data_IF_826557842924
#
_entry.id   IF_826557842924
#
_cell.length_a   1.000
_cell.length_b   1.000
_cell.length_c   1.000
_cell.angle_alpha   90.00
_cell.angle_beta   90.00
_cell.angle_gamma   90.00
#
_symmetry.space_group_name_H-M   'P 1'
#
loop_
_entity.id
_entity.type
_entity.pdbx_description
1 polymer ?
#
# COMPACT_ATOMS: atom_id res chain seq x y z
N UNK A 1 -7.65 -17.20 7.14
CA UNK A 1 -7.21 -15.62 6.22
C UNK A 1 -8.16 -14.95 6.84
N UNK A 2 -8.73 -15.03 7.64
CA UNK A 2 -9.61 -13.74 8.02
C UNK A 2 -9.15 -13.01 9.24
N UNK A 3 -8.37 -14.04 10.04
CA UNK A 3 -7.36 -13.58 11.06
C UNK A 3 -6.46 -12.93 10.85
N UNK A 4 -5.48 -12.37 9.54
CA UNK A 4 -4.22 -12.04 9.58
C UNK A 4 -4.49 -10.59 8.78
N UNK A 5 -4.86 -10.25 7.99
CA UNK A 5 -5.24 -8.66 7.86
C UNK A 5 -5.58 -7.57 8.78
N UNK A 6 -4.57 -6.98 8.94
CA UNK A 6 -4.45 -5.85 10.40
C UNK A 6 -5.78 -4.99 10.15
N UNK A 7 -6.01 -3.85 10.51
CA UNK A 7 -7.03 -3.24 11.36
C UNK A 7 -7.09 -2.55 10.30
N UNK A 8 -8.41 -2.29 9.71
CA UNK A 8 -8.77 -1.21 8.47
C UNK A 8 -8.87 0.30 9.00
N UNK A 9 -8.11 1.16 8.72
CA UNK A 9 -8.19 2.22 8.78
C UNK A 9 -9.40 2.77 7.76
N UNK A 10 -11.09 3.81 8.65
CA UNK A 10 -11.26 4.18 7.13
C UNK A 10 -11.28 5.20 7.13
N UNK A 11 -10.24 6.13 5.97
CA UNK A 11 -10.50 7.56 5.64
C UNK A 11 -12.01 8.15 5.68
N UNK A 12 -12.02 9.54 6.49
CA UNK A 12 -13.56 10.34 6.06
C UNK A 12 -13.09 11.12 5.35
N UNK A 13 -14.00 11.49 4.51
CA UNK A 13 -13.62 12.46 2.91
C UNK A 13 -12.71 13.43 3.32
N UNK A 14 -11.89 13.55 2.64
CA UNK A 14 -10.89 15.06 2.40
C UNK A 14 -12.08 16.25 2.36
N UNK A 15 -12.14 16.69 3.82
CA UNK A 15 -12.57 18.13 3.96
C UNK A 15 -11.50 19.22 3.84
N UNK A 16 -11.70 20.06 2.88
CA UNK A 16 -11.04 21.29 3.39
C UNK A 16 -11.40 22.37 3.78
N UNK A 17 -11.02 23.08 4.51
CA UNK A 17 -11.36 24.51 5.56
C UNK A 17 -11.60 25.72 4.46
N UNK A 18 -12.18 26.91 5.11
CA UNK A 18 -12.24 27.89 4.37
C UNK A 18 -11.25 28.72 3.91
N UNK A 19 -10.38 28.13 4.19
CA UNK A 19 -8.65 28.98 3.57
C UNK A 19 -8.25 27.96 2.58
N UNK A 20 -8.87 26.48 2.35
CA UNK A 20 -8.50 25.62 0.88
C UNK A 20 -7.09 25.04 1.91
N UNK A 21 -6.67 25.04 3.21
CA UNK A 21 -6.09 24.34 3.88
C UNK A 21 -6.09 22.62 3.95
N UNK A 22 -5.36 21.32 3.12
CA UNK A 22 -6.26 20.53 3.35
C UNK A 22 -6.27 19.83 5.17
N UNK A 23 -7.52 19.72 5.72
CA UNK A 23 -7.85 18.81 6.75
C UNK A 23 -7.71 17.75 7.10
N UNK A 24 -6.61 17.74 8.21
CA UNK A 24 -6.05 16.16 7.95
C UNK A 24 -7.13 15.17 8.27
N UNK A 25 -7.45 13.88 7.30
CA UNK A 25 -8.35 13.19 7.39
C UNK A 25 -8.31 12.50 8.96
N UNK A 26 -9.40 12.52 9.49
CA UNK A 26 -9.25 11.37 10.70
C UNK A 26 -9.40 9.82 9.95
N UNK A 27 -8.96 9.61 10.92
CA UNK A 27 -8.70 7.89 10.76
C UNK A 27 -9.16 6.93 11.77
N UNK A 28 -9.85 6.30 11.37
CA UNK A 28 -10.28 5.33 12.64
C UNK A 28 -9.86 3.94 12.08
N UNK A 29 -9.78 3.31 13.42
CA UNK A 29 -9.29 1.86 13.19
C UNK A 29 -10.51 0.94 13.24
N UNK A 30 -10.59 0.20 12.57
CA UNK A 30 -11.78 -0.42 12.46
C UNK A 30 -11.43 -1.77 13.16
N UNK A 31 -12.46 -2.42 14.58
CA UNK A 31 -12.08 -3.38 15.40
C UNK A 31 -12.59 -4.86 14.70
N UNK A 32 -13.40 -4.47 13.55
CA UNK A 32 -14.06 -5.59 12.50
C UNK A 32 -12.96 -6.17 11.28
N UNK A 33 -13.25 -7.95 10.92
CA UNK A 33 -12.39 -7.78 10.29
C UNK A 33 -12.76 -7.67 8.72
N UNK A 34 -11.66 -6.68 7.91
CA UNK A 34 -12.45 -6.56 6.51
C UNK A 34 -13.71 -7.56 5.46
N UNK A 35 -14.37 -7.11 5.11
CA UNK A 35 -15.59 -8.05 4.64
C UNK A 35 -15.41 -7.43 2.84
N UNK A 36 -15.88 -7.95 2.39
CA UNK A 36 -16.38 -7.85 0.84
C UNK A 36 -16.74 -6.56 0.80
N UNK A 37 -18.01 -6.45 1.28
CA UNK A 37 -18.37 -4.81 1.13
C UNK A 37 -17.85 -3.87 1.52
N UNK A 38 -16.77 -3.81 2.41
CA UNK A 38 -15.60 -2.94 2.61
C UNK A 38 -15.24 -2.54 1.17
N UNK A 39 -14.51 -3.65 0.57
CA UNK A 39 -13.85 -3.53 -0.81
C UNK A 39 -14.79 -2.48 -1.95
N UNK A 40 -15.80 -3.08 -1.95
CA UNK A 40 -16.92 -2.61 -2.46
C UNK A 40 -17.41 -1.09 -2.39
N UNK A 41 -17.22 -0.77 -1.06
CA UNK A 41 -17.32 0.68 -0.73
C UNK A 41 -16.68 1.81 -0.75
N UNK A 42 -14.86 0.87 -0.94
CA UNK A 42 -13.97 1.57 -1.72
C UNK A 42 -14.07 2.05 -3.35
N UNK A 43 -14.30 0.90 -3.97
CA UNK A 43 -14.11 1.23 -5.07
C UNK A 43 -15.38 2.37 -5.79
N UNK A 44 -16.61 2.51 -4.67
CA UNK A 44 -17.69 3.20 -5.34
C UNK A 44 -17.29 4.84 -4.87
N UNK A 45 -15.68 4.58 -3.54
CA UNK A 45 -15.57 6.38 -3.40
C UNK A 45 -16.36 6.37 -1.62
N UNK A 46 -16.74 5.29 -1.67
CA UNK A 46 -17.56 6.05 -0.03
C UNK A 46 -16.91 5.70 1.12
N UNK A 47 -16.03 5.28 1.05
CA UNK A 47 -15.04 4.61 2.08
C UNK A 47 -13.22 4.51 1.76
N UNK A 48 -12.49 5.35 1.90
CA UNK A 48 -11.10 4.96 1.98
C UNK A 48 -10.32 3.14 2.56
N UNK A 49 -9.94 2.40 2.26
CA UNK A 49 -9.35 1.88 3.19
C UNK A 49 -7.51 1.68 2.99
N UNK A 50 -7.36 1.76 4.51
CA UNK A 50 -5.80 1.46 4.44
C UNK A 50 -5.58 -0.20 5.05
N UNK A 51 -4.34 -0.58 4.60
CA UNK A 51 -4.24 -1.65 5.26
C UNK A 51 -2.61 -1.54 6.05
N UNK A 52 -2.47 -2.14 7.45
CA UNK A 52 -1.25 -2.24 7.59
C UNK A 52 -0.46 -3.70 7.30
N UNK A 53 0.51 -3.63 7.01
CA UNK A 53 1.41 -4.38 6.08
C UNK A 53 1.87 -5.66 7.35
N UNK A 54 2.46 -4.89 8.62
CA UNK A 54 2.88 -5.70 9.18
C UNK A 54 1.69 -5.89 10.55
N UNK A 55 1.72 -7.71 10.64
CA UNK A 55 0.80 -8.33 11.73
C UNK A 55 1.44 -8.17 13.04
N UNK A 56 0.37 -8.71 13.81
CA UNK A 56 0.72 -8.98 15.09
C UNK A 56 2.18 -9.50 15.86
N UNK A 57 2.59 -10.48 14.88
CA UNK A 57 3.53 -10.93 15.14
C UNK A 57 4.68 -10.80 14.63
N UNK A 58 5.10 -9.72 13.95
CA UNK A 58 5.61 -9.08 13.34
C UNK A 58 6.28 -9.59 11.71
N UNK A 59 4.74 -9.88 11.50
CA UNK A 59 5.50 -10.76 9.77
C UNK A 59 4.44 -9.92 8.73
N UNK A 60 4.96 -9.91 7.41
CA UNK A 60 4.05 -9.52 6.44
C UNK A 60 3.78 -10.60 5.21
N UNK A 61 2.66 -9.63 4.74
CA UNK A 61 2.49 -10.57 3.29
C UNK A 61 2.10 -10.09 2.36
N UNK A 62 2.83 -8.90 2.62
CA UNK A 62 3.32 -7.79 1.53
C UNK A 62 3.90 -6.19 1.43
N UNK A 63 4.44 -5.40 0.90
CA UNK A 63 4.91 -4.30 1.38
C UNK A 63 4.96 -3.53 0.56
N UNK A 64 5.51 -2.42 0.57
CA UNK A 64 5.24 -1.24 -0.51
C UNK A 64 6.36 0.01 -0.59
N UNK A 65 6.89 0.36 -1.56
CA UNK A 65 7.41 1.50 -1.31
C UNK A 65 6.81 2.47 -1.96
N UNK A 66 6.75 3.35 -1.17
CA UNK A 66 5.95 4.79 -1.34
C UNK A 66 6.88 5.92 -1.74
N UNK A 67 6.48 6.46 -3.34
CA UNK A 67 6.91 7.34 -4.05
C UNK A 67 6.72 8.84 -3.81
N UNK A 68 6.75 9.35 -2.99
CA UNK A 68 6.26 10.64 -2.85
C UNK A 68 6.35 11.87 -3.74
N UNK A 69 5.06 12.04 -4.56
CA UNK A 69 6.18 13.57 -5.34
C UNK A 69 6.56 14.67 -5.25
N UNK A 70 6.64 14.99 -3.40
CA UNK A 70 7.82 16.09 -2.91
C UNK A 70 8.76 15.76 -3.04
N UNK A 71 8.94 14.40 -2.82
CA UNK A 71 10.62 14.26 -2.85
C UNK A 71 11.28 13.94 -4.25
N UNK A 72 10.33 13.57 -5.45
CA UNK A 72 10.82 13.55 -6.86
C UNK A 72 10.16 14.55 -7.48
N UNK A 73 11.05 15.67 -7.80
CA UNK A 73 10.85 16.66 -8.80
C UNK A 73 10.44 16.47 -10.18
N UNK A 74 11.57 15.57 -10.42
CA UNK A 74 11.25 14.76 -12.24
C UNK A 74 11.59 13.06 -12.22
N UNK A 75 10.50 13.02 -11.33
CA UNK A 75 10.25 11.44 -11.49
C UNK A 75 9.87 10.72 -12.82
N UNK A 76 10.62 9.79 -13.42
CA UNK A 76 10.19 9.32 -14.76
C UNK A 76 9.54 8.01 -14.77
N UNK A 77 8.04 8.15 -14.58
CA UNK A 77 7.23 7.02 -14.27
C UNK A 77 7.54 5.87 -14.79
N UNK A 78 7.73 6.39 -16.47
CA UNK A 78 7.90 5.68 -17.71
C UNK A 78 9.30 4.68 -17.33
N UNK A 79 9.85 5.21 -17.45
CA UNK A 79 11.04 4.65 -16.77
C UNK A 79 11.16 3.82 -15.89
N UNK A 80 10.76 3.40 -14.81
CA UNK A 80 10.61 2.51 -13.56
C UNK A 80 9.70 1.94 -14.49
N UNK A 81 8.64 1.72 -15.10
CA UNK A 81 8.10 0.71 -15.40
C UNK A 81 8.71 -0.05 -16.36
N UNK A 82 9.29 0.80 -17.14
CA UNK A 82 10.27 0.13 -18.22
C UNK A 82 11.51 -1.20 -17.46
N UNK A 83 11.93 -0.96 -16.39
CA UNK A 83 13.07 -1.70 -15.29
C UNK A 83 12.12 -2.21 -14.60
N UNK A 84 10.56 -2.10 -14.43
CA UNK A 84 10.21 -3.36 -13.42
C UNK A 84 9.84 -4.65 -14.80
N UNK A 85 9.14 -3.91 -15.65
CA UNK A 85 8.90 -4.84 -17.15
C UNK A 85 10.73 -5.80 -17.48
N UNK A 86 11.40 -4.34 -17.89
CA UNK A 86 13.01 -5.62 -18.01
C UNK A 86 13.42 -6.97 -17.23
N UNK A 87 13.46 -5.78 -15.98
CA UNK A 87 13.86 -6.84 -14.89
C UNK A 87 13.16 -8.14 -14.01
N UNK A 88 11.44 -8.09 -14.89
CA UNK A 88 10.99 -8.99 -14.61
C UNK A 88 10.73 -9.12 -13.02
N UNK A 89 10.62 -7.92 -12.66
CA UNK A 89 10.27 -7.64 -11.14
C UNK A 89 9.22 -7.94 -10.93
N UNK A 90 8.32 -8.79 -9.55
CA UNK A 90 7.27 -9.03 -9.03
C UNK A 90 6.72 -7.81 -8.28
N UNK A 91 6.51 -6.39 -9.21
CA UNK A 91 6.58 -5.27 -8.60
C UNK A 91 5.02 -4.74 -9.41
N UNK A 92 4.14 -4.05 -8.30
CA UNK A 92 2.73 -3.74 -8.88
C UNK A 92 2.24 -2.54 -8.56
N UNK A 93 3.09 -1.26 -9.58
CA UNK A 93 2.76 -0.02 -9.38
C UNK A 93 1.50 0.22 -9.64
N UNK A 94 1.38 1.35 -8.91
CA UNK A 94 -0.17 2.06 -8.71
C UNK A 94 -0.04 3.67 -8.06
N UNK A 95 -0.60 3.92 -8.99
CA UNK A 95 -0.72 5.87 -8.56
C UNK A 95 -1.44 5.58 -7.27
N UNK A 96 -0.86 6.37 -6.94
CA UNK A 96 -1.04 6.99 -4.43
C UNK A 96 -1.93 8.31 -4.73
N UNK A 97 -2.44 8.22 -3.92
CA UNK A 97 -3.39 9.18 -3.22
C UNK A 97 -3.11 10.84 -3.75
N UNK A 98 -1.72 10.76 -3.30
CA UNK A 98 -1.25 12.55 -4.00
C UNK A 98 -0.13 12.42 -4.95
N UNK A 99 -1.20 11.46 -6.16
CA UNK A 99 -0.29 11.49 -7.49
C UNK A 99 1.03 10.94 -7.33
N UNK A 100 1.67 10.71 -6.34
CA UNK A 100 3.42 9.89 -6.57
C UNK A 100 2.57 7.75 -7.01
N UNK A 101 3.78 6.89 -6.66
CA UNK A 101 3.77 5.73 -6.51
C UNK A 101 3.75 5.02 -5.39
N UNK A 102 2.48 4.16 -5.01
CA UNK A 102 2.50 3.04 -4.34
C UNK A 102 2.84 1.40 -5.08
N UNK A 103 4.26 1.17 -4.96
CA UNK A 103 4.87 -0.28 -5.64
C UNK A 103 4.83 -1.22 -4.74
N UNK A 104 3.94 -1.81 -4.75
CA UNK A 104 3.45 -3.19 -4.09
C UNK A 104 4.57 -4.20 -4.39
N UNK A 105 4.59 -5.03 -3.35
CA UNK A 105 5.34 -6.83 -3.54
C UNK A 105 4.37 -7.55 -2.99
N UNK A 106 3.55 -8.28 -3.51
CA UNK A 106 3.13 -9.17 -2.63
C UNK A 106 3.54 -11.01 -2.77
N UNK A 107 3.78 -11.50 -1.65
CA UNK A 107 3.76 -12.56 -1.64
C UNK A 107 2.93 -13.47 -2.01
N UNK A 108 2.69 -14.28 -3.40
CA UNK A 108 1.45 -14.49 -3.94
C UNK A 108 2.10 -15.64 -4.66
N UNK A 109 1.36 -16.21 -4.89
CA UNK A 109 1.37 -17.10 -6.48
C UNK A 109 0.39 -17.85 -7.12
N UNK A 110 0.45 -17.62 -8.52
CA UNK A 110 -0.55 -18.53 -9.19
C UNK A 110 -0.84 -20.08 -9.07
N UNK A 111 -2.13 -20.64 -9.09
CA UNK A 111 -2.05 -21.97 -9.82
C UNK A 111 -1.72 -22.07 -10.78
N UNK A 112 -1.73 -23.57 -11.37
CA UNK A 112 -1.72 -23.86 -12.51
C UNK A 112 -2.83 -23.78 -13.46
N UNK A 113 -3.86 -23.34 -13.27
CA UNK A 113 -5.18 -22.55 -13.91
C UNK A 113 -4.98 -21.01 -13.71
N UNK A 114 -4.44 -20.47 -13.93
CA UNK A 114 -3.30 -19.00 -13.73
C UNK A 114 -4.79 -18.12 -13.50
N UNK A 115 -5.84 -19.06 -12.44
CA UNK A 115 -7.23 -18.50 -12.32
C UNK A 115 -6.89 -17.69 -11.01
N UNK A 116 -6.49 -18.88 -9.60
CA UNK A 116 -6.85 -18.53 -8.36
C UNK A 116 -5.39 -18.06 -7.77
N UNK A 117 -5.36 -17.10 -7.03
CA UNK A 117 -3.98 -16.51 -6.36
C UNK A 117 -3.93 -17.13 -5.16
N UNK A 118 -2.97 -17.23 -4.49
CA UNK A 118 -2.68 -17.72 -3.11
C UNK A 118 -2.04 -16.73 -2.21
N UNK A 119 -1.91 -16.44 -1.19
CA UNK A 119 -0.80 -15.87 -0.56
C UNK A 119 0.48 -17.24 0.21
N UNK A 120 1.70 -16.64 -0.19
CA UNK A 120 2.34 -17.27 0.67
C UNK A 120 2.12 -17.02 1.79
N UNK A 121 3.45 -17.80 2.74
CA UNK A 121 2.88 -17.44 4.37
C UNK A 121 3.70 -16.31 4.36
N UNK A 122 3.24 -15.52 5.54
CA UNK A 122 4.30 -14.29 5.96
C UNK A 122 5.97 -14.25 5.70
N UNK A 123 6.23 -13.62 5.67
CA UNK A 123 7.71 -13.26 6.40
C UNK A 123 8.23 -12.45 7.03
N UNK A 124 9.23 -12.47 7.93
CA UNK A 124 9.62 -11.46 8.74
C UNK A 124 9.15 -10.24 8.32
N UNK A 125 8.73 -9.16 8.98
CA UNK A 125 8.72 -8.04 8.22
C UNK A 125 9.90 -6.92 8.21
N UNK A 126 11.07 -7.56 9.11
CA UNK A 126 12.61 -6.67 8.69
C UNK A 126 13.07 -7.64 7.12
N UNK A 127 12.60 -9.14 6.92
CA UNK A 127 12.90 -9.32 5.19
C UNK A 127 12.01 -8.93 4.51
N UNK A 128 11.06 -8.46 4.69
CA UNK A 128 10.01 -7.65 3.70
C UNK A 128 10.64 -6.27 3.09
N UNK A 129 11.19 -5.41 4.59
CA UNK A 129 11.95 -4.45 4.00
C UNK A 129 12.96 -4.38 3.22
N UNK A 130 14.26 -4.82 4.10
CA UNK A 130 15.20 -5.42 3.40
C UNK A 130 15.19 -5.81 2.24
N UNK A 131 14.45 -6.55 1.71
CA UNK A 131 14.07 -7.31 0.18
C UNK A 131 13.74 -5.47 -0.09
N UNK A 132 12.77 -5.33 -0.36
CA UNK A 132 12.23 -3.66 -0.94
C UNK A 132 13.16 -2.50 -0.72
N UNK A 133 13.99 -2.37 0.02
CA UNK A 133 15.55 -1.81 0.12
C UNK A 133 16.28 -2.03 -0.98
N UNK A 134 16.53 -3.54 -1.19
CA UNK A 134 17.75 -3.97 -2.21
C UNK A 134 16.75 -3.52 -3.82
N UNK A 135 15.72 -2.63 -3.63
CA UNK A 135 15.16 -2.69 -5.13
C UNK A 135 15.35 -1.03 -5.50
N UNK A 136 15.50 -0.46 -4.17
CA UNK A 136 15.35 1.14 -4.50
C UNK A 136 16.39 1.25 -5.46
N UNK A 137 17.51 1.63 -4.94
CA UNK A 137 18.82 1.84 -6.35
C UNK A 137 18.74 1.53 -7.49
N UNK A 138 18.46 -0.22 -7.73
CA UNK A 138 17.92 -0.75 -9.57
C UNK A 138 16.66 0.03 -10.02
N UNK A 139 16.06 0.54 -8.81
CA UNK A 139 14.06 1.38 -9.33
C UNK A 139 15.23 3.03 -9.90
N UNK A 140 16.45 3.01 -9.41
CA UNK A 140 16.54 4.60 -8.89
C UNK A 140 15.96 5.80 -7.72
N UNK A 141 15.83 5.05 -7.28
CA UNK A 141 15.16 5.53 -6.41
C UNK A 141 15.88 6.14 -5.17
N UNK A 142 15.60 6.97 -4.45
CA UNK A 142 16.66 7.66 -3.43
C UNK A 142 16.39 6.32 -2.75
N UNK A 143 17.94 6.01 -1.38
CA UNK A 143 17.37 5.71 -0.27
C UNK A 143 16.94 5.79 1.04
N UNK A 144 16.34 7.30 0.94
CA UNK A 144 15.29 7.68 1.76
C UNK A 144 13.83 7.24 1.48
N UNK A 145 13.63 6.85 0.40
CA UNK A 145 12.19 6.33 0.14
C UNK A 145 11.76 5.67 1.27
N UNK A 146 10.56 5.94 1.33
CA UNK A 146 9.75 5.36 2.75
C UNK A 146 9.31 4.10 2.31
N UNK A 147 8.95 2.86 2.86
CA UNK A 147 9.29 1.30 2.61
C UNK A 147 7.79 0.57 4.03
N UNK A 148 7.00 0.04 3.52
CA UNK A 148 6.29 -0.69 4.40
C UNK A 148 6.38 -1.97 4.16
N UNK A 149 6.67 -2.41 5.43
CA UNK A 149 6.14 -2.08 6.89
C UNK A 149 7.17 -1.48 7.00
N UNK A 150 6.44 0.05 7.91
CA UNK A 150 7.61 0.95 8.33
C UNK A 150 8.05 -0.14 9.62
N UNK A 151 7.22 -0.40 11.08
CA UNK A 151 7.39 -1.55 11.66
C UNK A 151 8.02 -2.66 11.29
N UNK A 152 8.64 -3.29 12.40
CA UNK A 152 9.27 -4.60 12.00
C UNK A 152 8.32 -5.30 13.32
N UNK A 153 7.69 -4.61 14.26
CA UNK A 153 7.05 -5.13 15.50
C UNK A 153 6.22 -3.83 15.60
N UNK A 154 4.81 -4.23 16.17
CA UNK A 154 3.61 -3.52 16.66
C UNK A 154 3.87 -3.36 18.13
N UNK A 155 4.15 -2.01 18.78
CA UNK A 155 3.95 -1.54 19.83
C UNK A 155 2.56 -1.65 20.22
N UNK A 156 1.91 -2.08 21.24
CA UNK A 156 0.31 -1.32 21.54
C UNK A 156 0.32 0.04 22.03
N UNK A 157 -0.70 0.78 21.73
CA UNK A 157 -0.92 2.06 22.06
C UNK A 157 -1.17 2.46 23.72
N UNK A 158 -1.69 3.19 24.12
CA UNK A 158 -2.47 3.87 25.25
C UNK A 158 -3.32 2.75 25.39
N UNK A 159 -4.12 2.54 24.88
CA UNK A 159 -5.23 1.42 24.71
C UNK A 159 -5.22 0.24 24.62
N UNK A 160 -3.88 -0.43 24.94
CA UNK A 160 -3.51 -2.10 24.20
C UNK A 160 -3.69 -2.17 22.96
N UNK A 161 -3.89 -1.19 22.04
CA UNK A 161 -4.55 -2.04 20.41
C UNK A 161 -2.94 -1.73 19.63
N UNK A 162 -2.65 -2.69 19.21
CA UNK A 162 -1.88 -3.00 18.09
C UNK A 162 -1.62 -2.59 17.03
N UNK A 163 -1.34 -1.05 16.96
CA UNK A 163 -1.57 0.11 15.68
C UNK A 163 -0.66 -0.04 15.16
N UNK A 164 -0.09 -0.45 13.93
CA UNK A 164 0.73 0.45 13.37
C UNK A 164 0.71 1.39 11.94
N UNK A 165 1.51 1.60 11.01
CA UNK A 165 1.54 2.81 9.83
C UNK A 165 0.58 1.70 8.64
N UNK A 166 -0.31 2.17 7.96
CA UNK A 166 -1.12 1.48 7.09
C UNK A 166 -0.47 2.29 5.84
N UNK A 167 -0.79 1.26 4.58
CA UNK A 167 -0.67 2.00 3.53
C UNK A 167 -2.14 1.88 2.97
N UNK A 168 -2.65 2.93 1.87
CA UNK A 168 -3.93 3.13 1.26
C UNK A 168 -4.18 2.03 -0.16
N UNK A 169 -5.29 1.26 -0.04
CA UNK A 169 -5.24 0.37 -1.00
C UNK A 169 -5.48 1.57 -2.62
N UNK A 170 -4.75 0.75 -3.74
CA UNK A 170 -5.06 2.00 -4.79
C UNK A 170 -6.55 1.08 -5.33
N UNK A 171 -7.65 1.56 -6.31
CA UNK A 171 -8.58 2.04 -6.66
C UNK A 171 -9.80 2.41 -6.47
N UNK A 172 -9.56 3.43 -4.87
CA UNK A 172 -10.42 3.98 -4.44
C UNK A 172 -11.37 4.79 -5.37
N UNK A 173 -12.32 5.06 -5.34
CA UNK A 173 -13.69 5.34 -6.33
C UNK A 173 -13.06 5.89 -7.60
N UNK A 174 -12.90 4.47 -8.36
CA UNK A 174 -12.39 3.93 -9.25
C UNK A 174 -12.85 4.58 -11.19
N UNK A 175 -14.01 4.99 -10.80
CA UNK A 175 -14.81 5.30 -12.28
C UNK A 175 -14.32 7.22 -11.75
N UNK A 176 -13.98 7.75 -10.88
CA UNK A 176 -13.33 8.90 -10.65
C UNK A 176 -12.41 9.71 -10.29
N UNK A 177 -11.40 8.43 -9.66
CA UNK A 177 -9.65 9.07 -9.55
C UNK A 177 -8.83 8.26 -10.02
N UNK A 178 -7.47 8.39 -10.28
CA UNK A 178 -6.30 8.18 -11.18
C UNK A 178 -5.36 6.85 -10.33
N UNK A 179 -6.20 6.49 -8.81
CA UNK A 179 -5.34 5.28 -8.14
C UNK A 179 -5.80 4.24 -8.62
N UNK A 180 -5.43 3.83 -9.71
CA UNK A 180 -5.22 2.31 -10.39
C UNK A 180 -3.52 2.14 -10.78
N UNK A 181 -3.45 0.53 -11.04
CA UNK A 181 -2.27 -0.07 -11.40
C UNK A 181 -2.20 0.43 -12.28
N UNK A 182 -0.61 0.76 -12.92
CA UNK A 182 0.46 1.16 -13.87
C UNK A 182 1.10 0.29 -14.94
N UNK A 183 0.99 0.29 -16.06
CA UNK A 183 1.64 -0.30 -17.12
C UNK A 183 1.93 0.60 -18.01
N UNK A 184 2.97 -0.16 -18.67
CA UNK A 184 3.73 0.92 -19.88
C UNK A 184 2.70 1.26 -21.05
N UNK A 185 1.60 0.88 -21.16
CA UNK A 185 0.58 1.06 -22.29
C UNK A 185 -0.67 1.77 -21.63
N UNK A 186 -0.27 2.50 -20.50
CA UNK A 186 -1.34 3.35 -19.94
C UNK A 186 -0.74 4.65 -19.53
#
# INVERSE_FOLDING_TARGET
LKENFGQIKLQAKVEFDKERNKIKPEYTWSKQPIQPLHYQKHLDGKISIGIQPCTKEGKAYFGCIDVDPENYQDFNIVLLLSYIEKYKLPLIPCRSKSGGLHIYLFLCYLLMDKTTLFLKEAIDAQTMRDSLASLLLPLELKRTTEIYPKQIELEPDEHGNLAGNFINLPYFNHTNTKRYGLDKNK
#
